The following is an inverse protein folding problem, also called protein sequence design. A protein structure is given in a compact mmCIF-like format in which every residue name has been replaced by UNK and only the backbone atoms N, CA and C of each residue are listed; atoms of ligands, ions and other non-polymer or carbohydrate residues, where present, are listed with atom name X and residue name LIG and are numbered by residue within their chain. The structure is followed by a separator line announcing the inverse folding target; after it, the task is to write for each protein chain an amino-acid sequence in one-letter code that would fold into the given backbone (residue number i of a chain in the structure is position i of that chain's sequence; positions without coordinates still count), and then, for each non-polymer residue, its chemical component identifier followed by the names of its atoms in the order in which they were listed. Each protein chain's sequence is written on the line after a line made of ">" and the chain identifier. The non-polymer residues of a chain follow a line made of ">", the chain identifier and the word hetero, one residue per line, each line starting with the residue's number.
data_IF_834479760045
#
_entry.id   IF_834479760045
#
_cell.length_a   1.000
_cell.length_b   1.000
_cell.length_c   1.000
_cell.angle_alpha   90.00
_cell.angle_beta   90.00
_cell.angle_gamma   90.00
#
_symmetry.space_group_name_H-M   'P 1'
#
loop_
_entity.id
_entity.type
_entity.pdbx_description
1 polymer ?
#
# COMPACT_ATOMS: atom_id res chain seq x y z
N UNK A 1 -48.14 20.79 4.30
CA UNK A 1 -47.50 20.53 3.20
C UNK A 1 -46.12 19.34 3.77
N UNK A 2 -46.22 18.17 4.02
CA UNK A 2 -45.58 17.10 5.11
C UNK A 2 -44.23 16.97 4.52
N UNK A 3 -43.37 17.17 4.56
CA UNK A 3 -41.69 16.77 3.78
C UNK A 3 -41.25 15.53 4.56
N UNK A 4 -41.81 14.23 3.69
CA UNK A 4 -41.20 12.94 4.14
C UNK A 4 -40.17 12.77 4.47
N UNK A 5 -39.93 12.10 5.03
CA UNK A 5 -38.29 12.21 5.87
C UNK A 5 -38.28 10.53 5.43
N UNK A 6 -37.67 10.18 4.26
CA UNK A 6 -36.78 9.03 3.62
C UNK A 6 -35.92 8.46 4.76
N UNK A 7 -36.11 7.52 5.32
CA UNK A 7 -35.22 6.60 6.42
C UNK A 7 -34.48 5.86 5.30
N UNK A 8 -33.34 6.47 5.15
CA UNK A 8 -31.94 5.76 4.89
C UNK A 8 -31.92 4.86 5.29
N UNK A 9 -32.22 3.13 4.44
CA UNK A 9 -31.86 2.00 4.85
C UNK A 9 -29.97 1.83 5.40
N UNK A 10 -29.70 2.17 6.76
CA UNK A 10 -28.64 1.82 7.28
C UNK A 10 -28.24 0.97 6.95
N UNK A 11 -26.85 1.07 5.80
CA UNK A 11 -26.14 -0.07 5.61
C UNK A 11 -25.49 -0.30 6.40
N UNK A 12 -25.20 -1.67 6.88
CA UNK A 12 -24.44 -1.76 7.95
C UNK A 12 -23.02 -1.70 7.73
N UNK A 13 -22.16 -1.10 8.18
CA UNK A 13 -20.45 -1.30 8.13
C UNK A 13 -19.71 -2.27 9.03
N UNK A 14 -18.59 -2.60 8.57
CA UNK A 14 -17.82 -3.38 8.97
C UNK A 14 -17.69 -3.49 10.69
N UNK A 15 -18.30 -2.13 11.57
CA UNK A 15 -17.78 -1.85 12.61
C UNK A 15 -19.50 -1.68 13.43
N UNK A 16 -20.54 -1.97 12.53
CA UNK A 16 -22.06 -2.53 13.28
C UNK A 16 -21.65 -4.03 13.29
N UNK A 17 -21.26 -5.11 12.63
CA UNK A 17 -20.70 -6.41 12.87
C UNK A 17 -19.63 -6.49 13.84
N UNK A 18 -19.02 -5.95 14.15
CA UNK A 18 -18.25 -6.20 15.37
C UNK A 18 -18.64 -5.39 16.74
N UNK A 19 -19.72 -5.01 16.84
CA UNK A 19 -20.71 -3.99 17.81
C UNK A 19 -19.52 -3.71 19.03
N UNK A 20 -18.64 -3.01 19.11
CA UNK A 20 -17.54 -2.41 19.46
C UNK A 20 -18.50 -1.42 20.80
N UNK A 21 -17.54 -1.63 21.85
CA UNK A 21 -18.42 -0.37 23.04
C UNK A 21 -17.36 0.44 23.47
N UNK A 22 -16.00 0.04 22.98
CA UNK A 22 -15.28 1.26 22.79
C UNK A 22 -13.93 1.09 22.14
N UNK A 23 -13.06 1.72 21.98
CA UNK A 23 -12.00 1.79 21.21
C UNK A 23 -10.37 2.48 21.55
N UNK A 24 -9.65 1.63 21.20
CA UNK A 24 -8.25 2.20 20.89
C UNK A 24 -7.61 2.57 19.42
N UNK A 25 -7.59 4.14 19.22
CA UNK A 25 -6.47 4.32 18.27
C UNK A 25 -4.85 4.43 18.46
N UNK A 26 -4.40 3.65 17.72
CA UNK A 26 -2.79 3.62 17.56
C UNK A 26 -2.40 4.54 16.50
N UNK A 27 -1.36 5.46 17.20
CA UNK A 27 -0.73 6.29 16.13
C UNK A 27 0.48 5.99 15.54
N UNK A 28 0.83 5.73 14.38
CA UNK A 28 2.42 5.55 14.38
C UNK A 28 3.35 6.58 14.14
N UNK A 29 4.00 6.72 15.25
CA UNK A 29 4.52 8.15 15.26
C UNK A 29 6.00 8.57 14.30
N UNK A 30 6.92 7.37 13.65
CA UNK A 30 7.62 7.55 12.25
C UNK A 30 6.51 8.23 11.21
N UNK A 31 5.35 7.90 10.93
CA UNK A 31 4.51 8.67 10.06
C UNK A 31 2.96 9.04 11.10
N UNK A 32 2.80 9.87 11.54
CA UNK A 32 0.99 9.79 12.26
C UNK A 32 -0.01 10.12 11.12
N UNK A 33 0.12 10.43 9.85
CA UNK A 33 -1.24 10.11 9.58
C UNK A 33 -2.04 10.82 9.41
N UNK A 34 -1.66 12.23 9.96
CA UNK A 34 -2.94 12.84 11.21
C UNK A 34 -4.19 13.12 10.14
N UNK A 35 -4.24 13.04 8.74
CA UNK A 35 -5.98 13.20 7.47
C UNK A 35 -6.62 11.98 8.32
N UNK A 36 -5.85 10.64 7.96
CA UNK A 36 -5.83 9.16 8.62
C UNK A 36 -6.99 8.93 9.75
N UNK A 37 -5.90 9.65 10.09
CA UNK A 37 -6.58 9.81 12.10
C UNK A 37 -7.83 10.15 12.70
N UNK A 38 -7.51 11.71 11.71
CA UNK A 38 -8.97 12.22 12.13
C UNK A 38 -10.18 11.40 11.49
N UNK A 39 -9.97 10.72 10.42
CA UNK A 39 -11.24 9.98 9.85
C UNK A 39 -11.86 8.76 10.88
N UNK A 40 -10.40 8.10 11.45
CA UNK A 40 -11.18 7.55 12.95
C UNK A 40 -11.72 7.80 13.70
N UNK A 41 -11.03 9.49 14.71
CA UNK A 41 -11.62 10.06 15.12
C UNK A 41 -13.48 10.17 14.91
N UNK A 42 -13.75 11.06 13.64
CA UNK A 42 -15.12 10.92 13.06
C UNK A 42 -15.78 9.64 13.65
N UNK A 43 -15.36 8.56 13.27
CA UNK A 43 -16.08 7.60 13.11
C UNK A 43 -16.65 7.02 14.74
N UNK A 44 -15.32 7.36 15.53
CA UNK A 44 -15.83 6.46 17.31
C UNK A 44 -16.71 7.84 17.41
N UNK A 45 -16.21 9.21 17.74
CA UNK A 45 -17.03 10.39 17.69
C UNK A 45 -18.93 10.11 17.40
N UNK A 46 -18.66 9.92 16.10
CA UNK A 46 -20.03 9.63 15.27
C UNK A 46 -20.69 8.32 16.16
N UNK A 47 -19.99 7.11 16.22
CA UNK A 47 -20.69 5.86 17.02
C UNK A 47 -20.93 6.28 18.49
N UNK A 48 -20.04 7.36 19.05
CA UNK A 48 -20.74 7.79 20.69
C UNK A 48 -19.84 7.12 21.51
N UNK A 49 -18.77 6.65 20.81
CA UNK A 49 -17.78 4.68 21.47
C UNK A 49 -16.51 5.92 22.64
N UNK A 50 -16.68 5.50 23.68
CA UNK A 50 -15.53 5.41 24.35
C UNK A 50 -14.07 5.67 23.79
N UNK A 51 -12.84 6.28 23.70
CA UNK A 51 -12.19 5.81 23.28
C UNK A 51 -10.37 6.57 23.76
N UNK A 52 -9.65 6.14 23.84
CA UNK A 52 -8.08 6.85 23.36
C UNK A 52 -7.25 6.59 23.01
N UNK A 53 -6.20 7.60 22.68
CA UNK A 53 -4.84 7.24 21.44
C UNK A 53 -3.87 7.41 21.92
N UNK A 54 -2.51 6.05 21.52
CA UNK A 54 -1.85 5.74 21.36
C UNK A 54 -0.72 5.86 20.67
N UNK A 55 0.47 6.94 21.36
CA UNK A 55 1.65 7.38 20.28
C UNK A 55 2.15 6.15 20.02
N UNK A 56 2.58 5.21 19.36
CA UNK A 56 3.38 4.06 19.59
C UNK A 56 4.94 4.33 18.29
N UNK A 57 6.01 3.59 19.14
CA UNK A 57 7.07 3.47 18.11
C UNK A 57 7.85 5.10 19.05
N UNK A 58 7.67 5.66 20.48
CA UNK A 58 8.51 6.15 20.98
C UNK A 58 9.87 6.51 21.19
N UNK A 59 10.50 5.45 20.92
CA UNK A 59 11.33 4.72 21.54
C UNK A 59 12.48 5.06 19.77
N UNK A 60 11.71 5.38 18.79
CA UNK A 60 12.72 5.95 17.70
C UNK A 60 12.62 7.38 17.10
N UNK A 61 11.65 8.02 17.52
CA UNK A 61 11.15 9.08 17.69
C UNK A 61 11.57 10.17 18.68
N UNK A 62 11.60 11.96 18.22
CA UNK A 62 11.89 12.64 19.30
C UNK A 62 10.89 13.17 19.98
N UNK A 63 11.01 13.35 21.18
CA UNK A 63 9.47 14.55 22.09
C UNK A 63 8.75 15.43 21.42
N UNK A 64 9.17 16.04 20.61
CA UNK A 64 9.07 16.66 19.58
C UNK A 64 8.04 16.90 19.01
N UNK A 65 7.78 15.30 18.09
CA UNK A 65 6.93 15.24 17.22
C UNK A 65 6.26 14.57 17.90
N UNK A 66 6.27 14.17 18.93
CA UNK A 66 4.77 13.93 20.02
C UNK A 66 3.78 15.30 20.25
N UNK A 67 4.29 16.39 20.78
CA UNK A 67 3.62 17.49 21.10
C UNK A 67 3.03 17.96 19.74
N UNK A 68 3.96 18.33 18.76
CA UNK A 68 3.50 18.47 17.59
C UNK A 68 1.96 17.58 16.78
N UNK A 69 2.16 16.50 17.26
CA UNK A 69 1.09 15.65 16.93
C UNK A 69 -0.17 15.60 18.07
N UNK A 70 0.26 16.17 19.01
CA UNK A 70 -1.18 16.33 19.99
C UNK A 70 -1.61 17.73 20.01
N UNK A 71 -0.90 18.90 19.48
CA UNK A 71 -1.32 19.89 19.14
C UNK A 71 -2.19 19.87 17.91
N UNK A 72 -1.73 19.09 16.71
CA UNK A 72 -2.47 19.16 15.49
C UNK A 72 -4.01 18.34 15.64
N UNK A 73 -4.29 17.38 16.66
CA UNK A 73 -5.27 16.30 16.87
C UNK A 73 -6.23 17.32 17.95
N UNK A 74 -5.75 18.32 18.47
CA UNK A 74 -6.38 18.36 19.99
C UNK A 74 -6.15 17.75 20.94
N UNK A 75 -5.58 16.37 20.79
CA UNK A 75 -5.92 15.41 21.78
C UNK A 75 -4.89 14.80 22.37
N UNK A 76 -5.35 14.29 23.57
CA UNK A 76 -4.14 13.54 24.72
C UNK A 76 -3.85 12.39 23.98
N UNK A 77 -2.31 11.66 24.10
CA UNK A 77 -1.89 10.70 23.20
C UNK A 77 -1.14 10.14 24.71
N UNK A 78 -1.35 8.65 24.87
CA UNK A 78 -0.52 7.94 25.70
C UNK A 78 0.81 7.66 24.61
N UNK A 79 1.99 8.37 24.95
CA UNK A 79 3.05 7.66 24.55
C UNK A 79 3.69 6.29 24.80
N UNK A 80 4.10 5.84 24.28
CA UNK A 80 4.12 4.15 24.22
C UNK A 80 5.50 3.50 23.58
N UNK A 81 5.82 2.43 23.80
CA UNK A 81 7.19 1.82 22.69
C UNK A 81 6.29 0.61 22.73
N UNK A 82 5.84 -0.27 21.76
CA UNK A 82 5.25 -2.00 21.78
C UNK A 82 6.83 -2.09 21.89
N UNK A 83 7.90 -2.21 21.56
CA UNK A 83 9.25 -3.21 21.10
C UNK A 83 9.58 -2.79 22.72
N UNK A 84 10.16 -1.61 23.15
CA UNK A 84 10.61 -1.85 24.64
C UNK A 84 9.53 -2.11 25.85
N UNK A 85 7.81 -1.93 25.32
CA UNK A 85 7.14 -1.97 26.82
C UNK A 85 6.99 -0.82 27.26
N UNK A 86 7.24 0.58 26.99
CA UNK A 86 7.24 1.51 27.54
C UNK A 86 6.15 1.88 27.30
N UNK A 87 5.31 3.08 28.42
CA UNK A 87 4.23 3.25 28.80
C UNK A 87 3.19 2.03 28.28
N UNK A 88 3.25 0.58 28.64
CA UNK A 88 2.42 -0.02 28.64
C UNK A 88 1.51 0.12 29.89
N UNK A 89 2.27 -0.10 31.18
CA UNK A 89 1.48 0.31 32.70
C UNK A 89 0.19 1.58 32.18
N UNK A 90 0.98 2.63 31.68
CA UNK A 90 -0.31 3.78 31.05
C UNK A 90 -1.41 3.35 30.81
N UNK A 91 -1.06 2.80 30.02
CA UNK A 91 -2.26 2.23 28.09
C UNK A 91 -3.35 1.15 29.02
N UNK A 92 -2.52 0.02 30.34
CA UNK A 92 -3.18 -0.50 31.01
C UNK A 92 -4.48 0.00 32.09
N UNK A 93 -3.54 1.33 32.70
CA UNK A 93 -4.31 2.09 33.83
C UNK A 93 -5.81 2.76 32.48
N UNK A 94 -5.21 3.42 31.38
CA UNK A 94 -6.52 3.95 30.84
C UNK A 94 -7.79 3.26 29.91
N UNK A 95 -6.90 1.88 29.57
CA UNK A 95 -7.78 0.81 29.66
C UNK A 95 -9.16 0.16 30.55
N UNK A 96 -8.47 0.40 31.61
CA UNK A 96 -9.64 0.69 33.03
C UNK A 96 -10.23 1.66 33.75
N UNK A 97 -9.40 2.73 33.19
CA UNK A 97 -10.26 3.80 33.53
C UNK A 97 -11.22 4.30 31.97
N UNK A 98 -11.34 3.76 31.31
CA UNK A 98 -11.94 4.00 29.73
C UNK A 98 -13.29 3.04 29.73
N UNK A 99 -13.14 1.52 29.72
CA UNK A 99 -13.72 0.91 29.86
C UNK A 99 -13.76 -0.38 30.91
N UNK A 100 -15.25 -0.65 30.95
CA UNK A 100 -15.63 -1.68 32.17
C UNK A 100 -14.97 -3.26 31.43
N UNK A 101 -14.98 -4.52 32.42
CA UNK A 101 -15.20 -5.77 32.28
C UNK A 101 -16.21 -6.25 32.07
N UNK A 102 -16.05 -6.77 30.24
CA UNK A 102 -17.27 -7.37 29.29
C UNK A 102 -17.19 -6.52 28.18
N UNK A 103 -16.31 -5.73 28.30
CA UNK A 103 -16.54 -4.37 26.90
C UNK A 103 -15.94 -4.95 25.79
N UNK A 104 -16.19 -4.48 24.58
CA UNK A 104 -15.64 -5.28 23.43
C UNK A 104 -14.57 -3.94 22.62
N UNK A 105 -13.40 -3.16 22.79
CA UNK A 105 -12.35 -2.69 22.80
C UNK A 105 -12.05 -3.40 20.69
N UNK A 106 -12.52 -2.40 20.24
CA UNK A 106 -11.85 -2.18 18.89
C UNK A 106 -10.29 -1.47 18.96
N UNK A 107 -9.36 -2.37 17.93
CA UNK A 107 -7.81 -1.58 18.63
C UNK A 107 -7.93 -1.02 16.77
N UNK A 108 -7.87 -0.28 16.56
CA UNK A 108 -7.92 0.83 15.09
C UNK A 108 -6.77 1.87 14.98
N UNK A 109 -6.38 2.09 13.98
CA UNK A 109 -5.03 2.23 13.36
C UNK A 109 -4.81 2.33 12.01
N UNK A 110 -3.85 2.76 11.69
CA UNK A 110 -2.83 2.84 10.19
C UNK A 110 -2.21 1.54 9.86
N UNK A 111 -2.77 0.81 9.17
CA UNK A 111 -1.13 -0.21 8.73
C UNK A 111 0.26 0.31 9.43
N UNK A 112 0.76 -1.13 10.46
CA UNK A 112 2.29 -0.95 11.17
C UNK A 112 2.15 0.20 12.26
N UNK A 113 0.85 0.61 13.04
CA UNK A 113 0.80 1.48 13.78
C UNK A 113 0.96 0.76 15.16
N UNK A 114 1.35 -0.44 15.51
CA UNK A 114 1.09 -1.64 16.46
C UNK A 114 0.24 -1.99 17.11
N UNK A 115 -0.85 -2.44 16.14
CA UNK A 115 -2.37 -2.67 16.92
C UNK A 115 -2.03 -4.18 17.04
N UNK A 116 -1.57 -5.32 16.98
CA UNK A 116 -1.45 -6.27 17.25
C UNK A 116 0.05 -6.78 17.44
N UNK A 117 0.67 -5.88 18.07
CA UNK A 117 2.03 -5.66 18.87
C UNK A 117 1.43 -5.42 19.71
N UNK A 118 0.31 -4.34 20.64
CA UNK A 118 -0.11 -4.24 21.41
C UNK A 118 -1.17 -5.34 22.07
N UNK A 119 -1.88 -5.71 21.22
CA UNK A 119 -2.99 -7.10 21.68
C UNK A 119 -1.45 -8.33 22.39
N UNK A 120 -0.50 -8.50 21.72
CA UNK A 120 0.57 -9.09 21.92
C UNK A 120 1.34 -8.78 23.48
N UNK A 121 1.16 -7.61 23.53
CA UNK A 121 1.88 -7.33 24.91
C UNK A 121 0.93 -7.02 25.93
N UNK A 122 -0.30 -6.81 25.39
CA UNK A 122 -1.56 -6.85 26.66
C UNK A 122 -1.44 -8.73 27.14
N UNK A 123 -1.73 -9.43 26.02
CA UNK A 123 -2.13 -10.78 26.75
C UNK A 123 -1.19 -11.39 26.54
N UNK A 124 0.14 -11.17 26.25
CA UNK A 124 1.23 -12.27 26.22
C UNK A 124 1.32 -13.47 25.78
N UNK A 125 0.51 -13.03 24.24
CA UNK A 125 0.22 -14.14 23.26
C UNK A 125 1.39 -13.83 22.42
N UNK A 126 2.06 -15.28 21.68
CA UNK A 126 3.28 -14.73 20.71
C UNK A 126 2.47 -14.49 18.89
N UNK A 127 1.44 -13.68 19.05
CA UNK A 127 1.00 -13.03 17.54
C UNK A 127 1.98 -13.01 16.37
N UNK A 128 1.50 -13.58 15.44
CA UNK A 128 2.21 -13.15 14.16
C UNK A 128 2.41 -11.88 13.68
N UNK A 129 3.48 -10.87 13.87
CA UNK A 129 3.57 -9.28 13.79
C UNK A 129 4.07 -9.35 12.83
N UNK A 130 3.23 -8.90 11.70
CA UNK A 130 3.45 -9.02 10.30
C UNK A 130 3.94 -7.11 9.59
N UNK A 131 5.06 -7.28 9.08
CA UNK A 131 4.96 -6.19 8.25
C UNK A 131 4.22 -6.04 7.09
N UNK A 132 3.49 -7.11 6.57
CA UNK A 132 2.78 -7.19 5.44
C UNK A 132 1.69 -6.72 5.38
N UNK A 133 1.43 -5.87 4.42
CA UNK A 133 -0.14 -5.64 4.16
C UNK A 133 -1.05 -6.67 4.17
N UNK A 134 -2.07 -6.79 4.97
CA UNK A 134 -2.91 -8.23 5.13
C UNK A 134 -2.68 -9.39 6.01
N UNK A 135 -1.49 -8.65 6.93
CA UNK A 135 -1.15 -10.13 8.40
C UNK A 135 -2.44 -10.32 9.11
N UNK A 136 -3.26 -9.45 9.08
CA UNK A 136 -4.70 -9.34 9.47
C UNK A 136 -6.07 -9.39 8.25
N UNK A 137 -6.15 -10.67 7.85
CA UNK A 137 -7.25 -10.37 7.04
C UNK A 137 -8.59 -10.49 6.98
N UNK A 138 -8.83 -11.20 8.53
CA UNK A 138 -10.21 -10.88 9.48
C UNK A 138 -10.20 -10.39 10.35
N UNK A 139 -10.64 -9.61 11.20
CA UNK A 139 -11.25 -9.40 12.42
C UNK A 139 -10.65 -10.63 13.52
N UNK A 140 -9.73 -10.61 14.18
CA UNK A 140 -9.51 -11.45 15.52
C UNK A 140 -9.74 -10.97 16.46
N UNK A 141 -10.51 -11.83 17.50
CA UNK A 141 -10.85 -11.65 19.03
C UNK A 141 -9.94 -12.10 19.91
N UNK A 142 -9.57 -11.50 20.90
CA UNK A 142 -9.09 -11.38 21.87
C UNK A 142 -9.29 -11.56 23.60
N UNK A 143 -9.62 -12.60 24.49
CA UNK A 143 -9.59 -12.15 25.94
C UNK A 143 -8.55 -11.45 26.60
N UNK A 144 -8.78 -10.41 27.30
CA UNK A 144 -7.39 -10.00 28.30
C UNK A 144 -8.15 -9.19 29.41
N UNK A 145 -8.08 -9.74 30.88
CA UNK A 145 -9.07 -9.05 32.19
C UNK A 145 -9.80 -8.46 31.96
N UNK A 146 -11.26 -9.73 31.11
CA UNK A 146 -12.45 -9.59 30.76
C UNK A 146 -13.14 -8.49 29.99
N UNK A 147 -11.82 -7.96 28.93
CA UNK A 147 -12.25 -7.33 27.95
C UNK A 147 -12.30 -8.61 26.78
N UNK A 148 -13.00 -7.69 25.60
CA UNK A 148 -12.40 -8.40 24.33
C UNK A 148 -12.21 -7.43 23.58
N UNK A 149 -10.55 -7.34 23.33
CA UNK A 149 -9.95 -6.59 22.14
C UNK A 149 -10.16 -7.40 20.74
N UNK A 150 -10.56 -6.50 19.91
CA UNK A 150 -10.72 -6.61 18.28
C UNK A 150 -9.69 -6.08 17.63
N UNK A 151 -8.40 -6.89 16.90
CA UNK A 151 -7.60 -6.81 15.99
C UNK A 151 -8.22 -6.28 14.86
N UNK A 152 -8.18 -4.95 14.52
CA UNK A 152 -9.24 -4.54 13.11
C UNK A 152 -7.69 -4.27 11.92
N UNK A 153 -8.10 -4.66 11.56
CA UNK A 153 -7.16 -4.99 9.74
C UNK A 153 -6.84 -2.87 9.68
N UNK A 154 -5.53 -3.01 9.31
CA UNK A 154 -4.75 -1.99 9.68
C UNK A 154 -5.32 -0.82 8.04
N UNK A 155 -6.66 -0.96 7.31
CA UNK A 155 -6.95 -0.12 6.46
C UNK A 155 -7.89 0.86 6.50
N UNK A 156 -7.56 2.33 6.34
CA UNK A 156 -8.62 3.46 6.68
C UNK A 156 -9.60 2.46 5.84
N UNK A 157 -10.87 2.58 6.91
CA UNK A 157 -11.89 2.07 6.19
C UNK A 157 -13.40 3.52 6.44
N UNK A 158 -13.05 4.02 5.39
CA UNK A 158 -14.05 5.57 5.37
C UNK A 158 -15.46 4.93 5.95
N UNK A 159 -15.76 4.74 7.46
CA UNK A 159 -16.88 4.00 6.96
C UNK A 159 -18.33 4.32 6.51
N UNK A 160 -17.84 5.96 6.13
CA UNK A 160 -19.27 6.97 5.32
C UNK A 160 -19.12 5.89 3.90
N UNK A 161 -18.44 5.77 3.50
CA UNK A 161 -18.18 5.33 1.73
C UNK A 161 -18.25 3.35 1.90
N UNK A 162 -19.55 3.21 1.26
CA UNK A 162 -18.98 1.53 0.53
C UNK A 162 -17.94 1.31 0.32
N UNK A 163 -17.48 0.17 1.05
CA UNK A 163 -16.27 -0.92 0.70
C UNK A 163 -16.60 -1.51 -0.66
N UNK A 164 -15.51 -0.97 -1.24
CA UNK A 164 -15.80 -1.62 -2.71
C UNK A 164 -16.72 -0.94 -3.96
N UNK A 165 -16.78 0.37 -3.93
CA UNK A 165 -16.79 1.07 -5.26
C UNK A 165 -16.22 1.84 -5.94
N UNK A 166 -15.19 1.57 -6.77
CA UNK A 166 -13.85 2.81 -7.48
C UNK A 166 -15.24 3.13 -8.42
N UNK A 167 -16.48 3.04 -8.42
CA UNK A 167 -17.09 3.66 -9.52
C UNK A 167 -18.70 3.53 -8.80
N UNK A 168 -19.78 4.77 -9.13
CA UNK A 168 -20.73 5.13 -8.43
C UNK A 168 -21.67 4.32 -9.94
N UNK A 169 -21.91 2.90 -9.64
CA UNK A 169 -23.12 2.47 -10.66
C UNK A 169 -24.19 2.83 -9.92
N UNK A 170 -24.95 3.46 -8.94
CA UNK A 170 -26.17 2.86 -8.31
C UNK A 170 -27.40 3.54 -9.70
N UNK A 171 -26.99 4.33 -10.81
CA UNK A 171 -27.89 4.95 -11.83
C UNK A 171 -27.56 3.72 -12.73
N UNK A 172 -26.69 2.99 -13.01
CA UNK A 172 -26.97 2.45 -13.53
C UNK A 172 -28.12 1.07 -13.88
N UNK A 173 -29.12 0.97 -14.65
CA UNK A 173 -30.28 0.06 -14.83
C UNK A 173 -30.04 -1.25 -15.46
N UNK A 174 -28.65 -1.61 -16.21
CA UNK A 174 -28.63 -2.64 -16.67
C UNK A 174 -27.04 -3.09 -16.67
N UNK A 175 -26.49 -4.33 -16.31
CA UNK A 175 -25.24 -4.95 -16.70
C UNK A 175 -24.58 -4.52 -17.73
N UNK A 176 -25.21 -3.97 -18.64
CA UNK A 176 -24.06 -3.51 -20.03
C UNK A 176 -23.89 -2.00 -19.69
N UNK A 177 -24.71 -0.94 -18.89
CA UNK A 177 -24.52 0.26 -18.47
C UNK A 177 -23.49 0.37 -17.72
N UNK A 178 -23.54 -1.12 -16.53
CA UNK A 178 -22.34 -0.82 -15.73
C UNK A 178 -21.09 -0.93 -15.94
N UNK A 179 -21.28 -2.08 -17.10
CA UNK A 179 -19.61 -2.44 -17.76
C UNK A 179 -19.11 -1.34 -18.69
N UNK A 180 -19.98 -0.89 -19.86
CA UNK A 180 -20.17 0.57 -20.31
C UNK A 180 -19.13 1.82 -19.43
N UNK A 181 -19.98 1.98 -18.20
CA UNK A 181 -19.31 2.94 -17.44
C UNK A 181 -17.69 2.57 -16.57
N UNK A 182 -18.16 1.74 -17.07
CA UNK A 182 -15.90 0.87 -15.95
C UNK A 182 -15.22 1.29 -17.01
N UNK A 183 -15.40 0.69 -17.78
CA UNK A 183 -14.78 0.75 -19.18
C UNK A 183 -14.20 2.61 -19.41
N UNK A 184 -15.23 3.51 -19.58
CA UNK A 184 -14.73 4.68 -19.86
C UNK A 184 -14.65 5.38 -18.75
N UNK A 185 -14.56 5.14 -17.80
CA UNK A 185 -13.98 5.99 -16.82
C UNK A 185 -12.55 5.41 -16.61
N UNK A 186 -12.14 4.03 -16.86
CA UNK A 186 -10.64 3.56 -17.05
C UNK A 186 -10.18 4.51 -18.21
N UNK A 187 -11.00 4.41 -19.25
CA UNK A 187 -9.87 5.17 -20.37
C UNK A 187 -10.08 6.96 -19.94
N UNK A 188 -10.65 7.33 -19.34
CA UNK A 188 -10.72 9.30 -18.60
C UNK A 188 -9.25 9.19 -17.38
N UNK A 189 -9.14 8.01 -16.86
CA UNK A 189 -8.13 7.84 -16.47
C UNK A 189 -7.07 7.90 -16.97
N UNK A 190 -7.01 7.21 -17.91
CA UNK A 190 -5.56 7.00 -18.99
C UNK A 190 -5.27 8.11 -19.58
N UNK A 191 -6.30 8.91 -20.34
CA UNK A 191 -6.59 10.39 -20.94
C UNK A 191 -6.17 11.37 -20.12
N UNK A 192 -6.71 11.49 -18.46
CA UNK A 192 -5.98 12.59 -17.60
C UNK A 192 -4.85 12.43 -17.26
N UNK A 193 -4.05 11.16 -17.63
CA UNK A 193 -2.51 10.60 -16.60
C UNK A 193 -1.96 11.86 -18.26
N UNK A 194 -2.19 11.46 -19.49
CA UNK A 194 -0.90 12.46 -20.63
C UNK A 194 -0.75 13.79 -20.29
N UNK A 195 -1.42 14.44 -19.52
CA UNK A 195 -1.03 15.83 -18.77
C UNK A 195 0.08 15.97 -17.90
N UNK A 196 0.20 14.48 -17.03
CA UNK A 196 0.91 14.69 -15.66
C UNK A 196 2.25 13.90 -16.09
N UNK A 197 2.15 12.73 -16.77
CA UNK A 197 2.76 11.88 -17.02
C UNK A 197 4.02 11.83 -18.11
N UNK A 198 4.18 12.66 -19.24
CA UNK A 198 4.84 12.58 -20.58
C UNK A 198 5.92 13.59 -19.79
N UNK A 199 6.01 14.18 -19.08
CA UNK A 199 7.53 15.04 -19.13
C UNK A 199 8.24 13.95 -18.00
N UNK A 200 7.80 13.30 -17.38
CA UNK A 200 8.21 12.02 -16.51
C UNK A 200 8.70 10.55 -17.25
N UNK A 201 7.97 10.53 -17.86
CA UNK A 201 8.29 9.16 -18.98
C UNK A 201 9.34 9.16 -19.90
N UNK A 202 9.59 10.87 -20.41
CA UNK A 202 10.37 11.32 -21.61
C UNK A 202 12.02 11.41 -20.29
N UNK A 203 11.74 11.62 -19.18
CA UNK A 203 12.99 11.81 -18.45
C UNK A 203 13.58 10.60 -18.29
N UNK A 204 12.78 9.75 -18.15
CA UNK A 204 12.73 8.00 -17.64
C UNK A 204 13.30 7.02 -18.83
N UNK A 205 12.74 7.57 -19.78
CA UNK A 205 12.87 6.46 -21.30
C UNK A 205 14.51 7.02 -21.43
N UNK A 206 14.94 8.79 -21.36
CA UNK A 206 16.55 8.62 -21.53
C UNK A 206 17.17 8.25 -20.68
N UNK A 207 17.03 8.09 -19.33
CA UNK A 207 17.87 7.58 -18.00
C UNK A 207 17.85 5.85 -18.59
N UNK A 208 16.20 5.03 -18.62
CA UNK A 208 16.64 3.78 -19.06
C UNK A 208 17.50 3.39 -20.21
N UNK A 209 17.43 3.83 -21.46
CA UNK A 209 17.97 3.94 -22.47
C UNK A 209 19.99 3.98 -21.93
N UNK A 210 20.34 4.91 -21.26
CA UNK A 210 21.80 5.55 -20.85
C UNK A 210 22.36 4.31 -20.22
N UNK A 211 21.15 3.61 -19.11
CA UNK A 211 22.06 3.06 -18.05
C UNK A 211 21.74 1.48 -19.11
N UNK A 212 20.77 1.04 -19.85
CA UNK A 212 20.49 -0.57 -20.43
C UNK A 212 22.34 0.07 -21.53
N UNK A 213 22.41 0.69 -21.75
CA UNK A 213 23.68 0.67 -23.23
C UNK A 213 25.12 0.62 -21.90
N UNK A 214 24.92 0.91 -20.82
CA UNK A 214 26.01 1.04 -20.05
C UNK A 214 26.12 -0.31 -19.37
N UNK A 215 25.16 -1.05 -19.96
CA UNK A 215 24.91 -2.53 -19.06
C UNK A 215 24.26 -2.77 -17.80
N UNK A 216 24.19 -1.89 -17.82
CA UNK A 216 23.11 -2.17 -15.95
C UNK A 216 21.91 -2.70 -16.19
N UNK A 217 20.89 -3.04 -15.55
CA UNK A 217 19.73 -3.82 -15.25
C UNK A 217 18.49 -3.07 -14.75
N UNK A 218 17.34 -3.28 -14.98
CA UNK A 218 16.33 -2.59 -14.85
C UNK A 218 15.66 -3.57 -13.62
N UNK A 219 14.79 -2.88 -12.94
CA UNK A 219 14.36 -3.77 -11.62
C UNK A 219 13.18 -3.14 -11.29
N UNK A 220 11.94 -3.46 -11.25
CA UNK A 220 10.77 -3.04 -11.32
C UNK A 220 9.56 -3.86 -9.63
N UNK A 221 9.78 -2.88 -8.73
CA UNK A 221 8.84 -3.52 -7.63
C UNK A 221 7.15 -3.15 -7.82
N UNK A 222 6.72 -3.53 -6.96
CA UNK A 222 4.57 -3.02 -6.23
C UNK A 222 4.38 -3.92 -5.50
N UNK A 223 3.27 -3.81 -5.04
CA UNK A 223 2.47 -4.64 -4.55
C UNK A 223 0.79 -4.78 -4.55
N UNK A 224 0.48 -5.81 -4.43
CA UNK A 224 -0.98 -6.08 -4.89
C UNK A 224 -1.44 -5.85 -6.05
N UNK A 225 -2.46 -5.07 -6.88
CA UNK A 225 -2.45 -4.43 -7.93
C UNK A 225 -1.38 -3.78 -9.02
N UNK A 226 -0.84 -2.73 -8.20
CA UNK A 226 0.62 -2.55 -8.94
C UNK A 226 1.84 -3.44 -8.82
N UNK A 227 1.69 -4.34 -8.43
CA UNK A 227 2.45 -5.84 -8.31
C UNK A 227 2.18 -6.43 -9.66
N UNK A 228 0.65 -6.37 -9.83
CA UNK A 228 0.35 -6.97 -11.32
C UNK A 228 0.69 -6.44 -12.35
N UNK A 229 0.68 -5.18 -12.32
CA UNK A 229 1.51 -4.03 -13.12
C UNK A 229 3.31 -3.90 -12.98
N UNK A 230 3.82 -4.61 -12.36
CA UNK A 230 5.47 -4.76 -12.30
C UNK A 230 5.19 -6.11 -12.97
N UNK A 231 4.21 -6.71 -12.66
CA UNK A 231 4.95 -7.91 -13.43
C UNK A 231 4.85 -8.31 -15.10
N UNK A 232 3.16 -6.97 -15.47
CA UNK A 232 3.68 -6.67 -17.16
C UNK A 232 4.51 -6.12 -17.39
N UNK A 233 4.86 -5.08 -16.76
CA UNK A 233 6.05 -4.24 -17.33
C UNK A 233 7.26 -5.30 -17.34
N UNK A 234 7.45 -6.45 -16.79
CA UNK A 234 8.77 -7.70 -16.98
C UNK A 234 8.47 -8.14 -17.99
N UNK A 235 7.30 -8.62 -17.88
CA UNK A 235 6.23 -9.82 -19.32
C UNK A 235 6.80 -8.56 -20.64
N UNK A 236 6.41 -7.55 -20.62
CA UNK A 236 6.71 -6.67 -22.17
C UNK A 236 7.95 -6.29 -22.19
N UNK A 237 8.75 -6.26 -21.15
CA UNK A 237 10.38 -6.12 -21.09
C UNK A 237 10.92 -7.21 -21.87
N UNK A 238 10.62 -8.65 -21.60
CA UNK A 238 11.29 -9.03 -22.75
C UNK A 238 10.79 -9.18 -24.15
N UNK A 239 9.43 -8.45 -24.83
CA UNK A 239 8.94 -8.54 -25.50
C UNK A 239 9.48 -7.04 -26.56
N UNK A 240 10.30 -6.36 -25.90
CA UNK A 240 10.59 -5.32 -26.45
C UNK A 240 12.14 -5.28 -25.90
N UNK A 241 12.58 -6.45 -25.70
CA UNK A 241 14.56 -6.14 -25.46
C UNK A 241 15.38 -5.60 -24.96
N UNK A 242 14.16 -5.14 -23.51
CA UNK A 242 14.00 -4.88 -22.12
C UNK A 242 14.29 -5.79 -21.09
N UNK A 243 15.55 -6.59 -20.68
CA UNK A 243 15.45 -7.18 -19.35
C UNK A 243 15.07 -6.89 -18.26
N UNK A 244 14.25 -6.70 -17.57
CA UNK A 244 13.39 -6.46 -16.78
C UNK A 244 13.36 -7.75 -15.29
N UNK A 245 13.89 -7.04 -14.36
CA UNK A 245 13.58 -8.14 -12.87
C UNK A 245 12.53 -7.51 -11.81
N UNK A 246 11.63 -8.70 -11.70
CA UNK A 246 10.82 -7.89 -11.24
C UNK A 246 10.32 -8.69 -9.72
N UNK A 247 10.73 -8.30 -8.73
CA UNK A 247 10.43 -8.50 -7.02
C UNK A 247 9.21 -8.03 -6.91
N UNK A 248 7.94 -8.27 -6.50
CA UNK A 248 6.55 -8.16 -5.78
C UNK A 248 6.35 -8.76 -5.07
N UNK A 249 5.45 -7.96 -4.22
CA UNK A 249 5.14 -8.91 -2.63
C UNK A 249 4.60 -10.05 -2.82
N UNK A 250 3.78 -10.77 -3.82
CA UNK A 250 2.95 -11.69 -3.85
C UNK A 250 4.15 -13.00 -4.09
N UNK A 251 5.55 -12.56 -4.68
CA UNK A 251 5.89 -13.67 -5.44
C UNK A 251 7.11 -13.70 -3.80
N UNK A 252 7.36 -12.88 -3.00
CA UNK A 252 7.72 -13.13 -1.77
C UNK A 252 6.79 -13.85 -0.71
N UNK A 253 5.60 -13.61 -0.63
CA UNK A 253 4.76 -15.04 -0.27
C UNK A 253 4.73 -15.95 -0.43
N UNK A 254 4.77 -15.92 -2.21
CA UNK A 254 4.42 -17.38 -2.40
C UNK A 254 5.45 -18.48 -2.40
N UNK A 255 7.04 -18.00 -1.95
CA UNK A 255 8.02 -18.49 -0.88
C UNK A 255 7.99 -18.39 0.75
N UNK A 256 7.89 -19.45 1.23
CA UNK A 256 7.64 -19.75 2.31
C UNK A 256 9.43 -19.94 2.66
N UNK A 257 10.33 -18.28 2.77
CA UNK A 257 11.66 -18.76 3.62
C UNK A 257 11.24 -18.92 4.79
N UNK A 258 11.56 -20.11 5.04
CA UNK A 258 11.67 -20.39 6.65
C UNK A 258 13.38 -20.24 6.83
N UNK A 259 13.15 -18.57 7.06
CA UNK A 259 14.63 -18.38 7.45
C UNK A 259 14.68 -18.69 9.09
N UNK A 260 16.33 -19.04 9.23
CA UNK A 260 16.60 -19.33 10.53
C UNK A 260 16.44 -18.69 11.86
N UNK A 261 15.66 -18.70 12.50
CA UNK A 261 15.80 -18.17 14.06
C UNK A 261 17.02 -17.11 14.04
N UNK A 262 16.40 -15.53 14.28
CA UNK A 262 17.91 -15.08 14.37
C UNK A 262 18.25 -13.71 13.47
N UNK A 263 17.58 -13.74 12.14
CA UNK A 263 17.69 -12.41 11.21
C UNK A 263 16.45 -11.01 11.86
N UNK A 264 16.39 -10.45 12.32
CA UNK A 264 15.51 -9.35 12.58
C UNK A 264 14.34 -9.17 11.42
N UNK A 265 13.25 -9.54 12.03
CA UNK A 265 11.77 -8.94 10.81
C UNK A 265 11.86 -8.05 10.00
N UNK A 266 13.11 -7.09 10.11
CA UNK A 266 12.93 -5.49 9.45
C UNK A 266 14.17 -6.05 7.99
N UNK A 267 14.28 -7.24 8.00
CA UNK A 267 15.78 -7.16 6.95
C UNK A 267 14.53 -8.52 6.37
N UNK A 268 13.26 -8.70 6.80
CA UNK A 268 12.57 -10.28 5.65
C UNK A 268 12.23 -9.74 4.56
N UNK A 269 12.09 -8.44 4.09
CA UNK A 269 11.10 -8.02 3.24
C UNK A 269 11.91 -7.86 1.53
N UNK A 270 10.81 -7.58 0.91
CA UNK A 270 11.28 -7.37 -0.47
C UNK A 270 12.36 -5.83 -0.84
N UNK A 271 12.64 -5.59 0.03
CA UNK A 271 13.71 -4.49 -0.30
C UNK A 271 15.15 -5.49 0.35
N UNK A 272 15.31 -6.38 1.20
CA UNK A 272 16.40 -7.52 0.96
C UNK A 272 16.86 -8.26 0.09
N UNK A 273 15.61 -8.34 -1.15
CA UNK A 273 16.39 -9.05 -2.62
C UNK A 273 17.03 -7.63 -3.28
N UNK A 274 16.12 -6.56 -3.09
CA UNK A 274 16.45 -5.25 -3.25
C UNK A 274 18.54 -5.10 -3.70
N UNK A 275 18.09 -5.55 -1.91
CA UNK A 275 19.75 -4.84 -1.70
C UNK A 275 20.66 -6.40 -2.33
N UNK A 276 20.06 -7.07 -2.44
CA UNK A 276 21.41 -8.44 -2.90
C UNK A 276 21.74 -8.46 -4.19
N UNK A 277 19.92 -7.65 -5.42
CA UNK A 277 19.86 -7.80 -6.75
C UNK A 277 20.59 -6.75 -7.47
N UNK A 278 20.45 -5.38 -6.07
CA UNK A 278 21.13 -3.92 -7.41
C UNK A 278 22.84 -3.55 -7.06
N UNK A 279 22.85 -2.92 -7.93
CA UNK A 279 24.26 -2.46 -7.78
C UNK A 279 24.62 -0.81 -8.16
N UNK A 280 25.13 -0.17 -8.15
CA UNK A 280 25.03 1.23 -8.34
C UNK A 280 25.22 1.03 -9.84
N UNK A 281 24.31 2.65 -10.70
CA UNK A 281 23.96 2.48 -12.12
C UNK A 281 22.60 1.81 -12.05
N UNK A 282 22.15 0.79 -11.50
CA UNK A 282 21.17 -0.53 -12.07
C UNK A 282 20.02 1.43 -11.51
N UNK A 283 18.74 0.91 -12.78
CA UNK A 283 17.40 1.53 -12.34
C UNK A 283 16.53 0.53 -11.62
N UNK A 284 15.99 0.94 -10.29
CA UNK A 284 14.40 0.54 -9.58
C UNK A 284 13.24 1.34 -9.79
N UNK A 285 12.33 0.76 -10.24
CA UNK A 285 11.08 1.08 -10.34
C UNK A 285 10.05 0.56 -9.98
N UNK A 286 9.93 1.84 -8.39
CA UNK A 286 8.61 1.16 -7.93
C UNK A 286 7.46 1.73 -7.97
N UNK A 287 6.43 0.98 -8.06
CA UNK A 287 5.13 1.08 -8.82
C UNK A 287 4.03 1.09 -7.34
N UNK A 288 3.83 2.17 -6.80
CA UNK A 288 2.38 2.67 -5.69
C UNK A 288 1.49 3.69 -5.99
N UNK A 289 0.24 3.16 -6.30
CA UNK A 289 -0.60 3.72 -6.82
C UNK A 289 -1.42 5.10 -5.58
N UNK A 290 -1.26 4.60 -4.27
CA UNK A 290 -1.08 5.97 -2.96
C UNK A 290 0.18 6.44 -3.07
N UNK A 291 1.20 6.01 -3.38
CA UNK A 291 2.68 6.78 -3.30
C UNK A 291 2.73 6.32 -1.49
N UNK A 292 1.80 5.28 -1.10
CA UNK A 292 2.20 5.31 0.48
C UNK A 292 2.63 3.80 0.78
N UNK A 293 2.89 2.75 0.04
CA UNK A 293 3.65 1.63 0.04
C UNK A 293 4.86 1.06 0.62
N UNK A 294 4.67 0.89 1.96
CA UNK A 294 6.28 0.98 3.14
C UNK A 294 6.92 0.59 2.64
N UNK A 295 6.90 -1.05 1.70
CA UNK A 295 7.89 -1.37 1.24
C UNK A 295 8.44 -1.09 -0.08
N UNK A 296 7.73 -0.67 -0.99
CA UNK A 296 8.07 -0.08 -2.19
C UNK A 296 9.10 1.10 -1.69
N UNK A 297 8.69 1.90 -0.72
CA UNK A 297 9.63 3.22 -0.14
C UNK A 297 10.53 2.27 0.42
N UNK A 298 11.06 1.57 1.35
CA UNK A 298 11.85 0.76 1.69
C UNK A 298 13.68 0.25 0.37
N UNK A 299 12.52 -0.47 -0.71
CA UNK A 299 12.90 -0.91 -1.64
C UNK A 299 13.83 -0.02 -2.41
N UNK A 300 13.35 1.19 -2.54
CA UNK A 300 13.89 2.49 -3.17
C UNK A 300 14.86 2.89 -2.69
N UNK A 301 14.45 3.31 -1.29
CA UNK A 301 15.13 4.05 -0.17
C UNK A 301 16.49 3.20 0.03
N UNK A 302 16.86 1.63 -0.38
CA UNK A 302 17.61 0.34 0.07
C UNK A 302 19.00 0.41 -1.52
N UNK A 303 17.71 0.87 -2.59
CA UNK A 303 18.23 1.23 -4.08
C UNK A 303 19.11 2.24 -4.64
N UNK A 304 18.92 3.41 -3.39
CA UNK A 304 19.63 4.61 -3.68
C UNK A 304 20.74 4.73 -2.57
N UNK A 305 20.61 3.99 -1.38
CA UNK A 305 21.83 3.83 -0.64
C UNK A 305 22.70 2.88 -1.35
N UNK A 306 22.70 2.10 -2.27
CA UNK A 306 23.64 1.33 -2.98
C UNK A 306 24.17 2.32 -4.78
N UNK A 307 23.40 3.60 -4.40
CA UNK A 307 23.78 4.07 -5.80
C UNK A 307 23.12 3.75 -7.20
N UNK A 308 21.92 3.35 -7.09
CA UNK A 308 21.36 2.77 -8.10
C UNK A 308 20.37 4.11 -8.76
N UNK A 309 19.54 4.15 -9.08
CA UNK A 309 18.64 5.21 -10.32
C UNK A 309 17.47 4.80 -9.83
N UNK A 310 16.30 5.79 -8.88
CA UNK A 310 15.48 5.23 -8.56
C UNK A 310 14.07 6.07 -9.57
N UNK A 311 13.23 5.77 -9.70
CA UNK A 311 12.13 5.80 -10.16
C UNK A 311 10.78 5.43 -9.38
N UNK A 312 9.71 6.50 -9.56
CA UNK A 312 8.80 5.88 -8.81
C UNK A 312 7.33 6.16 -9.93
N UNK A 313 6.28 5.49 -10.07
CA UNK A 313 5.29 5.76 -10.69
C UNK A 313 3.80 5.55 -9.68
N UNK A 314 3.46 6.50 -9.74
CA UNK A 314 2.56 7.29 -8.58
C UNK A 314 2.03 7.98 -9.05
N UNK A 315 0.35 8.02 -8.49
CA UNK A 315 -0.54 9.16 -8.53
C UNK A 315 -0.60 10.73 -7.47
N UNK A 316 -0.09 10.27 -6.14
CA UNK A 316 -0.06 10.59 -5.18
C UNK A 316 1.89 10.87 -4.78
N UNK A 317 2.61 12.04 -5.43
CA UNK A 317 3.86 12.60 -5.65
C UNK A 317 4.11 13.15 -4.00
N UNK A 318 3.34 13.63 -3.11
CA UNK A 318 3.20 14.67 -1.78
C UNK A 318 3.42 13.18 -0.89
N UNK A 319 4.33 12.41 -1.04
CA UNK A 319 4.35 11.10 0.24
C UNK A 319 6.34 11.01 0.15
N UNK A 320 6.39 10.70 1.43
CA UNK A 320 8.02 10.05 1.26
C UNK A 320 8.66 9.10 0.09
N UNK A 321 7.32 8.33 -0.54
CA UNK A 321 8.14 7.65 -1.75
C UNK A 321 8.30 8.51 -2.74
N UNK A 322 7.41 9.55 -3.42
CA UNK A 322 7.23 10.23 -4.35
C UNK A 322 8.53 11.33 -4.11
N UNK A 323 9.14 11.68 -2.69
CA UNK A 323 10.27 12.68 -1.96
C UNK A 323 11.55 11.46 -2.54
N UNK A 324 11.72 10.41 -2.24
CA UNK A 324 12.74 9.76 -2.43
C UNK A 324 13.34 9.28 -3.83
N UNK A 325 12.63 8.94 -4.48
CA UNK A 325 12.91 8.90 -5.98
C UNK A 325 13.44 9.91 -6.74
N UNK A 326 14.20 9.50 -7.50
CA UNK A 326 15.00 10.30 -8.52
C UNK A 326 14.44 11.01 -9.78
N UNK A 327 13.27 10.00 -10.11
CA UNK A 327 12.34 10.60 -10.92
C UNK A 327 11.12 10.14 -10.87
N UNK A 328 10.69 10.54 -11.11
CA UNK A 328 8.79 10.15 -10.97
C UNK A 328 8.04 10.15 -12.06
N UNK A 329 7.15 9.50 -12.17
CA UNK A 329 6.10 9.73 -13.26
C UNK A 329 4.65 9.43 -12.48
N UNK A 330 3.98 10.88 -12.80
CA UNK A 330 3.00 10.90 -11.95
C UNK A 330 1.71 10.66 -12.75
N UNK A 331 0.81 9.68 -12.43
CA UNK A 331 -0.30 9.43 -13.13
C UNK A 331 -1.59 10.60 -11.98
N UNK A 332 -2.48 10.45 -12.99
CA UNK A 332 -4.28 11.81 -12.60
C UNK A 332 -4.90 11.12 -13.35
N UNK A 333 -4.94 9.56 -12.26
CA UNK A 333 -6.16 8.96 -12.75
C UNK A 333 -7.57 8.93 -11.81
N UNK A 334 -7.23 9.87 -10.43
CA UNK A 334 -8.22 10.30 -9.38
C UNK A 334 -8.77 9.53 -8.90
N UNK A 335 -8.67 8.53 -8.28
CA UNK A 335 -9.21 7.80 -7.62
C UNK A 335 -10.54 8.10 -6.88
N UNK A 336 -11.86 7.17 -7.35
CA UNK A 336 -13.24 7.33 -6.46
C UNK A 336 -13.28 6.41 -5.09
N UNK A 337 -12.79 5.59 -5.43
CA UNK A 337 -13.04 4.91 -3.73
C UNK A 337 -11.15 3.81 -3.66
N UNK A 338 -11.20 3.14 -2.65
CA UNK A 338 -10.38 2.35 -2.26
C UNK A 338 -9.54 1.09 -3.13
N UNK A 339 -10.27 1.07 -4.24
CA UNK A 339 -10.08 0.12 -5.05
C UNK A 339 -9.87 0.92 -6.28
N UNK A 340 -9.38 1.07 -7.68
CA UNK A 340 -9.49 1.78 -8.52
C UNK A 340 -8.96 0.98 -9.50
N UNK A 341 -9.31 0.44 -10.65
CA UNK A 341 -9.24 -0.19 -11.33
C UNK A 341 -8.73 1.12 -12.42
N UNK A 342 -9.05 2.20 -12.38
CA UNK A 342 -8.81 3.43 -13.43
C UNK A 342 -7.12 3.80 -12.97
N UNK A 343 -6.57 3.48 -11.88
CA UNK A 343 -5.21 4.15 -11.48
C UNK A 343 -4.39 2.49 -12.45
N UNK A 344 -4.89 1.28 -12.33
CA UNK A 344 -3.78 0.56 -12.60
C UNK A 344 -4.11 -0.15 -14.05
N UNK A 345 -5.42 1.29 -14.85
CA UNK A 345 -5.48 0.89 -16.05
C UNK A 345 -4.69 2.44 -16.79
N UNK A 346 -4.60 3.28 -16.09
CA UNK A 346 -3.36 4.42 -16.06
C UNK A 346 -2.01 3.93 -16.17
N UNK A 347 -1.86 3.21 -14.58
CA UNK A 347 -0.34 2.50 -14.63
C UNK A 347 0.57 1.94 -15.66
N UNK A 348 -0.78 0.99 -16.27
CA UNK A 348 -0.47 -0.09 -17.51
C UNK A 348 -0.46 0.46 -18.51
N UNK A 349 -1.34 1.76 -18.94
CA UNK A 349 -0.77 2.54 -19.99
C UNK A 349 0.66 3.26 -20.26
N UNK A 350 1.23 3.48 -18.80
CA UNK A 350 2.49 4.45 -18.38
C UNK A 350 3.84 3.30 -19.11
N UNK A 351 3.20 1.99 -18.36
CA UNK A 351 4.16 1.12 -18.91
C UNK A 351 4.59 0.55 -19.84
N UNK A 352 3.11 0.99 -21.00
CA UNK A 352 3.16 0.14 -22.23
C UNK A 352 3.43 1.09 -23.03
N UNK A 353 3.24 2.46 -22.60
CA UNK A 353 3.93 3.91 -23.50
C UNK A 353 5.89 3.94 -23.10
N UNK A 354 5.84 3.79 -22.30
CA UNK A 354 7.58 3.79 -21.18
C UNK A 354 8.52 2.60 -22.24
N UNK A 355 7.63 1.92 -22.48
CA UNK A 355 8.66 0.57 -22.99
C UNK A 355 8.25 0.36 -24.81
N UNK A 356 7.67 0.34 -24.94
CA UNK A 356 7.13 1.18 -26.31
C UNK A 356 8.16 1.99 -27.44
N UNK A 357 8.24 3.18 -26.39
CA UNK A 357 9.20 4.11 -26.91
C UNK A 357 10.26 4.04 -26.44
N UNK A 358 10.71 3.23 -25.51
CA UNK A 358 12.16 2.71 -25.27
C UNK A 358 12.56 1.96 -26.43
N UNK A 359 11.95 1.17 -26.83
CA UNK A 359 11.98 -0.60 -28.00
C UNK A 359 12.22 0.79 -28.95
N UNK A 360 11.54 1.70 -29.68
CA UNK A 360 11.76 2.23 -30.84
C UNK A 360 12.96 2.95 -30.91
N UNK A 361 13.23 3.96 -29.78
CA UNK A 361 14.32 4.34 -29.49
C UNK A 361 15.73 3.31 -30.02
N UNK A 362 15.61 2.39 -29.30
CA UNK A 362 16.80 1.38 -29.29
C UNK A 362 16.71 0.60 -30.93
N UNK A 363 15.89 1.31 -31.32
CA UNK A 363 15.86 0.96 -32.94
C UNK A 363 15.54 -1.17 -32.93
N UNK A 364 14.30 -1.64 -31.85
CA UNK A 364 14.18 -3.23 -31.83
C UNK A 364 12.97 -3.03 -33.37
N UNK A 365 13.17 -4.20 -33.89
CA UNK A 365 12.78 -4.01 -34.99
C UNK A 365 11.37 -5.31 -34.57
N UNK A 366 10.61 -5.59 -35.43
CA UNK A 366 9.28 -6.62 -35.52
C UNK A 366 9.77 -7.87 -34.73
N UNK A 367 10.99 -8.01 -35.99
CA UNK A 367 11.92 -9.59 -36.32
C UNK A 367 12.75 -9.81 -35.01
N UNK A 368 12.92 -9.05 -34.33
CA UNK A 368 13.75 -9.04 -32.82
C UNK A 368 12.92 -9.64 -32.32
N UNK A 369 12.21 -8.61 -31.56
CA UNK A 369 10.69 -8.37 -30.82
C UNK A 369 10.80 -10.24 -30.99
N UNK A 370 10.23 -10.73 -31.60
CA UNK A 370 9.45 -11.99 -32.08
C UNK A 370 10.87 -12.93 -31.70
N UNK A 371 12.00 -12.81 -32.30
CA UNK A 371 13.18 -12.98 -31.73
C UNK A 371 13.61 -13.62 -30.88
N UNK A 372 12.89 -12.57 -29.37
CA UNK A 372 13.69 -12.85 -28.33
C UNK A 372 12.42 -13.62 -26.99
N UNK A 373 11.23 -13.76 -27.82
CA UNK A 373 10.05 -14.73 -28.30
C UNK A 373 10.02 -16.43 -28.59
N UNK A 374 10.90 -16.20 -29.15
CA UNK A 374 11.44 -17.28 -30.31
C UNK A 374 11.76 -18.56 -29.14
N UNK A 375 12.40 -18.65 -28.24
CA UNK A 375 12.87 -19.83 -27.28
C UNK A 375 11.87 -20.19 -26.28
N UNK A 376 10.82 -19.93 -26.30
CA UNK A 376 9.46 -20.06 -25.88
C UNK A 376 8.41 -20.69 -27.32
N UNK A 377 8.58 -20.10 -28.30
CA UNK A 377 7.90 -20.96 -29.37
C UNK A 377 8.20 -22.41 -29.93
N UNK A 378 9.71 -22.07 -29.60
CA UNK A 378 10.52 -23.20 -30.13
C UNK A 378 10.69 -24.64 -29.03
N UNK A 379 10.12 -24.40 -28.26
CA UNK A 379 9.93 -25.38 -26.68
C UNK A 379 8.55 -25.72 -26.96
N UNK A 380 7.79 -24.72 -27.25
CA UNK A 380 6.20 -25.42 -27.54
C UNK A 380 5.86 -26.36 -29.11
N UNK A 381 7.38 -25.68 -29.80
CA UNK A 381 6.90 -26.82 -30.84
C UNK A 381 7.76 -28.17 -30.27
N UNK A 382 8.48 -27.89 -29.92
CA UNK A 382 9.40 -29.31 -29.28
C UNK A 382 8.27 -30.34 -28.30
N UNK A 383 7.68 -29.77 -27.59
CA UNK A 383 6.25 -30.62 -27.01
C UNK A 383 5.23 -30.71 -27.79
N UNK A 384 5.40 -30.73 -28.90
CA UNK A 384 4.22 -31.04 -29.66
C UNK A 384 3.03 -30.61 -29.86
N UNK A 385 2.89 -29.48 -29.36
CA UNK A 385 1.89 -28.43 -29.13
C UNK A 385 1.80 -27.73 -30.57
N UNK A 386 0.54 -27.53 -31.33
CA UNK A 386 0.48 -26.94 -32.58
C UNK A 386 -0.15 -25.58 -32.46
#
# INVERSE_FOLDING_TARGET
>A
MSASKRVLKKVSTPFDRLEPSGAILMINMLDPQISTMRVFLEAVEDAQLPFFLVANKMDVVEKTQLSATRDKLGLDLVPASMVTGEGMETIKSRLRDAFSPGDRVAILGVFNSGKTSLISQLTGLDLAIGNLPGTTSEFTQYSYEGYTLIDTIGQVIDINKPMMVSVDLSDCQSSREKLARVLRQDAEGILATLETALDGLEQVVEVLNAQIESGHKVVVTGAGASGLVAMEMSGQGLETGVPILVFTNDLATAQPVSFSKGIGEEEMGLSRYITLAVNAGDIVIGISASGGTGFVYDALSRARDKGAITVVITENVDTPLGQTADYIIKSNAKPEGPSSSKIQAAHLAIVHALLLTLADRRGITADQSIGFMLPEVVATKRMGIK
#
